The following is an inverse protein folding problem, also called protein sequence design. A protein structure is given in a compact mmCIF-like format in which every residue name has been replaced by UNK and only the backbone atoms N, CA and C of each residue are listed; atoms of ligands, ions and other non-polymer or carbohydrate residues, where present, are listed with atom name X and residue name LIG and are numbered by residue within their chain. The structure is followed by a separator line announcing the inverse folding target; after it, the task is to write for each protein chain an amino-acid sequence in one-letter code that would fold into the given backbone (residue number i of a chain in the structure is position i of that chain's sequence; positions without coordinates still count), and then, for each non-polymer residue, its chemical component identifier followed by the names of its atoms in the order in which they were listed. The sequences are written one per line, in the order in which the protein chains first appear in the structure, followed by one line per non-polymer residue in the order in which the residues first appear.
data_IF_166000563301
#
_entry.id   IF_166000563301
#
_cell.length_a   1.000
_cell.length_b   1.000
_cell.length_c   1.000
_cell.angle_alpha   90.00
_cell.angle_beta   90.00
_cell.angle_gamma   90.00
#
_symmetry.space_group_name_H-M   'P 1'
#
loop_
_entity.id
_entity.type
_entity.pdbx_description
1 polymer ?
#
# COMPACT_ATOMS: atom_id res chain seq x y z
N UNK A 1 -5.61 -10.11 -7.04
CA UNK A 1 -5.44 -9.52 -5.81
C UNK A 1 -4.11 -9.94 -5.01
N UNK A 2 -3.12 -9.89 -4.01
CA UNK A 2 -1.69 -10.68 -3.43
C UNK A 2 -1.88 -9.89 -2.17
N UNK A 3 -1.72 -10.58 -0.85
CA UNK A 3 -1.68 -10.69 0.52
C UNK A 3 -0.34 -9.69 1.00
N UNK A 4 -0.56 -8.86 1.55
CA UNK A 4 0.02 -7.76 2.50
C UNK A 4 -0.02 -7.72 3.71
N UNK A 5 1.22 -8.28 5.16
CA UNK A 5 0.59 -8.18 5.76
C UNK A 5 1.29 -6.09 6.19
N UNK A 6 0.22 -5.98 7.79
CA UNK A 6 0.27 -4.45 7.75
C UNK A 6 1.41 -4.75 9.46
N UNK A 7 2.61 -4.22 8.99
CA UNK A 7 4.04 -4.15 9.70
C UNK A 7 3.45 -3.07 11.02
N UNK A 8 3.65 -2.35 10.39
CA UNK A 8 3.30 -1.08 10.97
C UNK A 8 2.49 0.18 10.83
N UNK A 9 1.60 0.84 11.72
CA UNK A 9 0.71 1.85 11.23
C UNK A 9 1.30 3.06 12.04
N UNK A 10 1.51 3.97 11.69
CA UNK A 10 2.51 5.19 11.96
C UNK A 10 1.55 6.46 12.14
N UNK A 11 1.51 7.56 12.22
CA UNK A 11 0.84 8.74 12.33
C UNK A 11 1.24 9.34 11.12
N UNK A 12 2.79 9.16 10.26
CA UNK A 12 3.17 9.31 8.70
C UNK A 12 3.14 8.33 8.00
N UNK A 13 3.56 7.32 8.49
CA UNK A 13 3.32 6.28 6.98
C UNK A 13 2.85 4.61 7.87
N UNK A 14 2.78 3.50 6.69
CA UNK A 14 2.22 2.41 6.60
C UNK A 14 3.89 1.62 6.26
N UNK A 15 3.35 0.57 6.67
CA UNK A 15 4.53 -0.39 6.37
C UNK A 15 3.78 -1.72 6.32
N UNK A 16 3.96 -1.98 5.03
CA UNK A 16 3.56 -3.56 4.58
C UNK A 16 4.47 -4.44 3.88
N UNK A 17 4.42 -6.05 4.12
CA UNK A 17 5.59 -6.99 3.25
C UNK A 17 4.30 -7.41 2.83
N UNK A 18 4.65 -7.94 1.72
CA UNK A 18 4.51 -8.91 0.59
C UNK A 18 4.21 -10.17 1.78
N UNK A 19 3.49 -10.88 1.86
CA UNK A 19 3.61 -12.51 1.82
C UNK A 19 3.52 -13.70 0.86
N UNK A 20 3.34 -13.07 -0.49
CA UNK A 20 3.06 -14.10 -1.88
C UNK A 20 4.35 -13.71 -2.21
N UNK A 21 4.89 -14.76 -3.26
CA UNK A 21 5.49 -14.63 -4.49
C UNK A 21 5.45 -13.81 -5.36
N UNK A 22 4.22 -13.32 -5.68
CA UNK A 22 4.11 -11.85 -6.67
C UNK A 22 3.50 -11.36 -5.87
N UNK A 23 4.52 -10.18 -6.35
CA UNK A 23 4.52 -8.82 -5.51
C UNK A 23 4.10 -7.75 -6.86
N UNK A 24 2.42 -7.09 -7.07
CA UNK A 24 2.12 -6.09 -8.05
C UNK A 24 2.96 -5.06 -8.12
N UNK A 25 3.94 -4.43 -6.87
CA UNK A 25 4.73 -3.44 -7.19
C UNK A 25 6.40 -4.25 -7.63
N UNK A 26 6.08 -4.98 -8.50
CA UNK A 26 8.25 -5.70 -9.31
C UNK A 26 8.25 -4.74 -10.33
N UNK A 27 7.38 -3.89 -11.04
CA UNK A 27 7.77 -3.21 -12.12
C UNK A 27 7.78 -2.05 -11.38
N UNK A 28 7.53 -1.68 -10.38
CA UNK A 28 7.91 -0.42 -9.70
C UNK A 28 9.23 -0.13 -9.52
N UNK A 29 9.95 1.07 -9.93
CA UNK A 29 11.66 1.71 -9.52
C UNK A 29 11.79 1.13 -8.06
N UNK A 30 12.57 0.59 -7.97
CA UNK A 30 13.36 0.72 -6.60
C UNK A 30 13.54 2.07 -5.80
N UNK A 31 13.47 2.29 -4.37
CA UNK A 31 13.34 3.47 -4.05
C UNK A 31 12.31 3.92 -3.68
N UNK A 32 12.14 5.62 -4.02
CA UNK A 32 10.99 6.86 -3.82
C UNK A 32 10.29 6.97 -5.00
N UNK A 33 9.36 6.60 -5.00
CA UNK A 33 8.21 7.00 -5.91
C UNK A 33 6.66 7.58 -5.75
N UNK A 34 6.08 7.92 -6.41
CA UNK A 34 4.31 7.70 -6.35
C UNK A 34 3.48 7.04 -6.96
N UNK A 35 2.47 7.10 -6.54
CA UNK A 35 1.45 6.02 -6.62
C UNK A 35 -0.04 6.42 -6.59
N UNK A 36 -1.15 5.84 -6.92
CA UNK A 36 -2.72 6.29 -6.69
C UNK A 36 -3.00 4.94 -6.33
N UNK A 37 -3.74 5.20 -5.17
CA UNK A 37 -4.52 3.24 -4.78
C UNK A 37 -5.65 4.03 -4.23
N UNK A 38 -6.34 2.93 -4.84
CA UNK A 38 -8.03 3.27 -5.12
C UNK A 38 -8.39 2.01 -4.18
N UNK A 39 -9.54 2.49 -3.14
CA UNK A 39 -10.09 1.54 -2.17
C UNK A 39 -11.36 1.75 -2.28
N UNK A 40 -12.09 1.11 -2.98
CA UNK A 40 -14.00 0.98 -3.43
C UNK A 40 -14.60 2.15 -3.23
N UNK A 41 -15.22 1.58 -1.54
CA UNK A 41 -16.13 2.82 -1.03
C UNK A 41 -15.77 3.75 -0.51
N UNK A 42 -14.11 4.11 0.14
CA UNK A 42 -13.31 4.67 0.81
C UNK A 42 -12.63 5.96 -0.12
N UNK A 43 -12.36 5.57 -1.48
CA UNK A 43 -12.01 6.57 -2.92
C UNK A 43 -10.72 6.20 -3.15
N UNK A 44 -9.90 7.19 -3.60
CA UNK A 44 -8.85 7.17 -4.45
C UNK A 44 -8.08 7.95 -3.72
N UNK A 45 -6.21 7.32 -3.36
CA UNK A 45 -5.68 8.19 -2.39
C UNK A 45 -4.58 8.10 -3.41
N UNK A 46 -3.45 9.40 -3.39
CA UNK A 46 -2.02 9.72 -3.68
C UNK A 46 -1.04 9.31 -2.36
N UNK A 47 -0.17 8.20 -2.91
CA UNK A 47 0.81 7.94 -1.87
C UNK A 47 2.18 7.96 -2.51
N UNK A 48 3.17 8.64 -1.59
CA UNK A 48 4.60 8.64 -1.84
C UNK A 48 4.81 7.03 -1.18
N UNK A 49 5.52 6.44 -2.17
CA UNK A 49 6.18 5.02 -1.96
C UNK A 49 7.83 4.91 -1.26
N UNK A 50 7.96 4.29 -0.42
CA UNK A 50 9.39 3.85 -0.71
C UNK A 50 9.21 1.51 -0.51
N UNK A 51 10.20 1.54 -1.65
CA UNK A 51 10.33 -0.29 -2.18
C UNK A 51 11.60 -0.39 -2.03
N UNK A 52 11.77 -1.89 -1.00
CA UNK A 52 12.48 -2.27 -0.31
C UNK A 52 12.15 -3.92 -0.33
N UNK A 53 12.56 -4.72 -1.57
CA UNK A 53 12.70 -5.67 -1.70
C UNK A 53 10.92 -6.07 -1.73
N UNK A 54 10.37 -6.94 -1.08
CA UNK A 54 9.42 -7.17 -0.54
C UNK A 54 8.49 -6.26 -0.04
N UNK A 55 8.97 -5.19 0.97
CA UNK A 55 8.50 -4.48 1.90
C UNK A 55 8.01 -3.05 0.96
N UNK A 56 7.08 -2.75 1.21
CA UNK A 56 6.73 -1.12 0.77
C UNK A 56 6.23 -0.04 1.98
N UNK A 57 6.71 0.90 1.83
CA UNK A 57 6.46 1.93 2.99
C UNK A 57 5.30 2.91 1.93
N UNK A 58 4.31 3.44 2.61
CA UNK A 58 3.78 4.33 1.96
C UNK A 58 3.34 5.68 3.18
N UNK A 59 3.49 6.57 2.14
CA UNK A 59 3.11 7.91 3.33
C UNK A 59 2.80 9.11 2.31
N UNK A 60 2.40 10.16 2.98
CA UNK A 60 1.99 11.33 2.25
C UNK A 60 0.76 12.08 2.79
N UNK A 61 -0.01 13.46 2.30
CA UNK A 61 -0.73 13.94 2.69
C UNK A 61 -2.26 13.13 2.63
N UNK A 62 -2.34 12.09 1.31
CA UNK A 62 -3.58 11.46 1.62
C UNK A 62 -3.47 9.98 2.79
N UNK A 63 -1.96 9.45 3.36
CA UNK A 63 -1.79 8.97 4.42
C UNK A 63 -2.95 9.28 5.38
N UNK A 64 -3.22 10.52 5.64
CA UNK A 64 -3.76 10.52 6.85
C UNK A 64 -5.15 10.53 6.87
N UNK A 65 -5.62 10.33 5.81
CA UNK A 65 -7.20 9.88 5.09
C UNK A 65 -7.47 8.59 5.22
N UNK A 66 -6.35 7.82 5.28
CA UNK A 66 -6.79 6.55 4.68
C UNK A 66 -6.43 5.65 6.16
N UNK A 67 -5.49 6.43 6.81
CA UNK A 67 -4.78 5.65 8.27
C UNK A 67 -5.95 4.83 9.15
N UNK A 68 -6.74 5.10 9.16
CA UNK A 68 -8.14 5.08 9.76
C UNK A 68 -8.95 3.59 9.66
N UNK A 69 -8.54 3.28 8.20
CA UNK A 69 -8.90 2.01 7.42
C UNK A 69 -7.97 0.32 7.91
N UNK A 70 -6.49 0.98 8.32
CA UNK A 70 -5.78 0.20 8.44
C UNK A 70 -4.83 -0.23 9.85
N UNK A 71 -4.99 -1.14 10.47
CA UNK A 71 -4.33 -1.54 11.95
C UNK A 71 -2.95 -2.65 11.70
N UNK A 72 -2.40 -2.15 12.81
CA UNK A 72 -0.95 -3.01 12.89
C UNK A 72 -1.53 -4.67 12.98
N UNK A 73 -0.71 -5.72 12.48
CA UNK A 73 -1.05 -6.80 12.57
C UNK A 73 -2.36 -7.28 11.25
N UNK A 74 -3.03 -6.50 10.84
CA UNK A 74 -3.94 -6.65 9.56
C UNK A 74 -3.30 -6.73 8.70
N UNK A 75 -4.16 -6.94 7.40
CA UNK A 75 -3.83 -7.33 6.15
C UNK A 75 -4.59 -6.57 5.30
N UNK A 76 -3.68 -6.11 3.78
CA UNK A 76 -4.75 -5.52 2.97
C UNK A 76 -4.23 -6.42 1.65
N UNK A 77 -4.98 -6.36 1.06
CA UNK A 77 -4.75 -7.12 -0.18
C UNK A 77 -5.00 -6.10 -1.22
N UNK A 78 -3.41 -5.76 -2.39
CA UNK A 78 -3.49 -5.13 -3.20
C UNK A 78 -3.78 -5.62 -4.61
N UNK A 79 -3.79 -5.30 -5.58
CA UNK A 79 -3.74 -5.57 -6.94
C UNK A 79 -3.05 -4.01 -7.60
N UNK A 80 -2.12 -4.39 -9.05
CA UNK A 80 -2.22 -3.66 -10.03
C UNK A 80 -3.14 -3.57 -11.08
N UNK A 81 -3.80 -2.08 -11.03
CA UNK A 81 -4.54 -1.61 -12.21
C UNK A 81 -4.09 -1.03 -13.49
N UNK A 82 -2.49 -0.31 -13.18
CA UNK A 82 -1.93 0.07 -14.11
C UNK A 82 -0.80 0.37 -13.96
N UNK A 83 0.22 0.92 -14.99
CA UNK A 83 1.47 1.55 -13.99
C UNK A 83 1.63 1.95 -13.17
N UNK A 84 0.82 2.64 -12.65
CA UNK A 84 0.84 3.65 -11.42
C UNK A 84 -0.51 3.94 -10.57
N UNK A 85 -1.57 2.80 -10.75
CA UNK A 85 -2.52 2.82 -10.14
C UNK A 85 -3.10 1.42 -9.64
N UNK A 86 -3.25 1.37 -8.32
CA UNK A 86 -3.81 -0.22 -7.79
C UNK A 86 -4.65 0.06 -6.86
N UNK A 87 -5.11 -0.81 -6.53
CA UNK A 87 -6.90 -1.23 -6.17
C UNK A 87 -6.53 -1.72 -4.72
N UNK A 88 -6.71 -1.48 -3.82
CA UNK A 88 -6.16 -1.56 -2.02
C UNK A 88 -8.04 -2.28 -1.52
N UNK A 89 -8.20 -3.44 -0.89
CA UNK A 89 -8.78 -3.83 -0.02
C UNK A 89 -8.31 -4.41 1.91
N UNK A 90 -8.54 -3.40 2.21
CA UNK A 90 -8.31 -3.68 3.86
C UNK A 90 -9.23 -4.70 4.53
N UNK A 91 -8.84 -5.69 4.50
CA UNK A 91 -8.75 -6.60 5.79
C UNK A 91 -8.71 -6.70 7.15
N UNK A 92 -9.49 -5.75 8.07
CA UNK A 92 -9.04 -5.77 9.34
C UNK A 92 -9.74 -7.03 10.05
#
# INVERSE_FOLDING_TARGET
MVRFSVDEVHEKKLTVTCTESSNPFEDLPKGEGRLEADCGHIGSFKFKYSKFGNRMVFSGNDWTKFRNQVVAGGTIHIERLSKTKFGFEVQT
#
